data_IF_045749241466
#
_entry.id   IF_045749241466
#
_cell.length_a   1.000
_cell.length_b   1.000
_cell.length_c   1.000
_cell.angle_alpha   90.00
_cell.angle_beta   90.00
_cell.angle_gamma   90.00
#
_symmetry.space_group_name_H-M   'P 1'
#
loop_
_entity.id
_entity.type
_entity.pdbx_description
1 polymer ?
#
# COMPACT_ATOMS: atom_id res chain seq x y z
N UNK A 1 -31.00 -22.38 9.06
CA UNK A 1 -29.96 -21.44 9.57
C UNK A 1 -29.49 -21.02 8.48
N UNK A 2 -29.15 -19.29 9.07
CA UNK A 2 -28.80 -18.24 7.84
C UNK A 2 -27.83 -18.41 8.54
N UNK A 3 -26.67 -18.41 7.42
CA UNK A 3 -25.30 -18.05 8.05
C UNK A 3 -25.35 -16.22 7.04
N UNK A 4 -25.24 -15.38 8.51
CA UNK A 4 -25.11 -13.91 7.94
C UNK A 4 -23.74 -14.09 7.59
N UNK A 5 -22.75 -13.90 6.27
CA UNK A 5 -21.76 -13.83 6.07
C UNK A 5 -21.12 -12.20 6.62
N UNK A 6 -20.87 -12.37 8.04
CA UNK A 6 -20.12 -11.11 8.21
C UNK A 6 -19.31 -10.71 7.39
N UNK A 7 -19.79 -9.52 6.39
CA UNK A 7 -18.65 -9.10 5.48
C UNK A 7 -17.97 -8.43 6.53
N UNK A 8 -16.46 -9.18 7.17
CA UNK A 8 -15.89 -8.07 7.41
C UNK A 8 -15.51 -7.65 6.58
N UNK A 9 -15.47 -5.87 7.17
CA UNK A 9 -15.18 -4.77 5.94
C UNK A 9 -13.65 -4.71 6.00
N UNK A 10 -13.07 -5.47 4.92
CA UNK A 10 -11.77 -5.31 5.61
C UNK A 10 -11.09 -4.68 4.27
N UNK A 11 -10.38 -3.55 4.51
CA UNK A 11 -9.61 -2.93 3.64
C UNK A 11 -8.63 -3.62 3.09
N UNK A 12 -8.53 -3.18 1.32
CA UNK A 12 -8.00 -4.23 0.66
C UNK A 12 -6.14 -3.11 0.12
N UNK A 13 -5.52 -3.51 0.22
CA UNK A 13 -4.20 -3.47 -0.31
C UNK A 13 -3.58 -4.01 -1.36
N UNK A 14 -3.25 -3.79 -2.26
CA UNK A 14 -2.63 -3.94 -3.31
C UNK A 14 -1.64 -3.63 -3.26
N UNK A 15 -0.56 -4.31 -3.38
CA UNK A 15 1.03 -3.91 -3.54
C UNK A 15 1.50 -4.80 -4.72
N UNK A 16 2.29 -3.52 -5.81
CA UNK A 16 2.67 -4.30 -6.86
C UNK A 16 3.87 -3.91 -6.95
N UNK A 17 4.73 -5.32 -7.02
CA UNK A 17 6.23 -4.30 -6.58
C UNK A 17 7.51 -5.57 -7.46
N UNK A 18 8.63 -4.93 -7.90
CA UNK A 18 9.59 -6.38 -8.28
C UNK A 18 10.75 -6.52 -6.85
N UNK A 19 9.70 -7.86 -6.76
CA UNK A 19 10.91 -8.11 -5.64
C UNK A 19 12.77 -8.75 -6.00
N UNK A 20 13.45 -8.42 -7.14
CA UNK A 20 14.69 -8.04 -7.50
C UNK A 20 15.04 -6.89 -6.66
N UNK A 21 14.19 -5.65 -6.82
CA UNK A 21 14.01 -4.37 -6.60
C UNK A 21 14.48 -4.26 -5.12
N UNK A 22 15.77 -3.98 -3.97
CA UNK A 22 15.90 -3.84 -2.92
C UNK A 22 15.07 -2.46 -1.90
N UNK A 23 14.54 -1.49 -3.37
CA UNK A 23 13.72 -0.20 -2.59
C UNK A 23 12.12 -0.12 -2.50
N UNK A 24 11.98 -1.44 -3.63
CA UNK A 24 10.81 -1.86 -3.98
C UNK A 24 10.13 -2.92 -2.46
N UNK A 25 10.84 -3.83 -1.94
CA UNK A 25 10.94 -4.39 -1.16
C UNK A 25 10.62 -3.74 0.10
N UNK A 26 11.56 -2.47 0.23
CA UNK A 26 11.31 -1.38 1.44
C UNK A 26 10.08 -0.66 1.46
N UNK A 27 9.43 -0.33 0.36
CA UNK A 27 8.40 0.56 0.24
C UNK A 27 7.27 -0.61 0.58
N UNK A 28 7.28 -2.14 -0.03
CA UNK A 28 6.21 -3.22 0.54
C UNK A 28 6.31 -3.46 1.94
N UNK A 29 7.59 -3.90 2.80
CA UNK A 29 7.31 -3.55 4.32
C UNK A 29 7.15 -2.47 5.38
N UNK A 30 7.15 -1.34 4.70
CA UNK A 30 6.80 -0.10 5.28
C UNK A 30 5.15 -0.04 5.27
N UNK A 31 4.89 -0.36 4.56
CA UNK A 31 3.24 -0.70 3.93
C UNK A 31 3.01 -1.65 5.12
N UNK A 32 3.33 -2.90 5.19
CA UNK A 32 2.93 -3.82 5.87
C UNK A 32 3.15 -3.62 7.42
N UNK A 33 4.16 -3.14 8.01
CA UNK A 33 4.49 -2.20 9.69
C UNK A 33 3.14 -0.92 9.51
N UNK A 34 3.07 -0.09 8.70
CA UNK A 34 2.39 0.86 9.25
C UNK A 34 0.80 0.03 9.37
N UNK A 35 0.10 -0.51 8.07
CA UNK A 35 -0.97 -1.83 8.83
C UNK A 35 -0.97 -2.02 10.15
N UNK A 36 0.05 -2.81 10.49
CA UNK A 36 0.18 -3.49 11.79
C UNK A 36 0.48 -2.64 12.81
N UNK A 37 0.86 -1.36 12.96
CA UNK A 37 1.20 -0.58 13.78
C UNK A 37 -0.07 0.32 14.33
N UNK A 38 -0.89 0.62 12.68
CA UNK A 38 -2.23 1.05 12.85
C UNK A 38 -3.44 0.04 13.40
N UNK A 39 -2.96 -1.04 13.82
CA UNK A 39 -3.98 -2.33 14.14
C UNK A 39 -5.09 -2.21 12.93
N UNK A 40 -5.18 -1.73 11.74
CA UNK A 40 -6.48 -1.77 10.64
C UNK A 40 -6.37 -3.38 10.72
N UNK A 41 -7.53 -4.00 10.14
CA UNK A 41 -7.82 -5.33 9.63
C UNK A 41 -7.77 -4.88 8.26
N UNK A 42 -6.94 -5.19 7.68
CA UNK A 42 -6.77 -4.98 5.93
C UNK A 42 -5.98 -6.68 5.39
N UNK A 43 -6.66 -6.19 4.12
CA UNK A 43 -6.40 -7.53 3.32
C UNK A 43 -5.39 -7.02 1.98
N UNK A 44 -4.29 -8.14 2.39
CA UNK A 44 -2.52 -7.21 1.36
C UNK A 44 -2.23 -8.83 0.43
N UNK A 45 -2.99 -8.02 -0.82
CA UNK A 45 -2.21 -8.69 -1.49
C UNK A 45 -0.88 -8.12 -2.68
N UNK A 46 -0.37 -8.78 -2.80
CA UNK A 46 1.31 -8.47 -3.52
C UNK A 46 1.43 -9.09 -4.87
N UNK A 47 1.78 -8.77 -5.79
CA UNK A 47 1.95 -9.21 -6.72
C UNK A 47 3.66 -8.71 -7.06
N UNK A 48 4.42 -9.56 -8.02
CA UNK A 48 5.75 -9.36 -8.31
C UNK A 48 5.15 -8.86 -9.85
N UNK A 49 5.58 -8.38 -9.81
CA UNK A 49 6.14 -7.05 -11.33
C UNK A 49 7.13 -6.43 -11.58
N UNK A 50 7.73 -6.73 -12.65
CA UNK A 50 8.63 -6.02 -13.40
C UNK A 50 8.40 -4.15 -13.69
N UNK A 51 8.30 -3.46 -12.73
CA UNK A 51 7.81 -2.38 -13.22
C UNK A 51 8.76 -0.89 -11.90
N UNK A 52 9.39 -0.20 -13.15
CA UNK A 52 10.00 0.56 -12.69
C UNK A 52 9.83 1.33 -11.06
N UNK A 53 8.77 1.76 -10.79
CA UNK A 53 8.68 2.07 -9.47
C UNK A 53 7.29 1.25 -9.03
N UNK A 54 7.47 1.14 -7.33
CA UNK A 54 6.60 0.42 -6.72
C UNK A 54 4.95 1.04 -6.68
N UNK A 55 4.26 0.06 -7.23
CA UNK A 55 2.25 0.43 -6.88
C UNK A 55 1.82 -0.12 -5.47
N UNK A 56 0.82 0.91 -4.99
CA UNK A 56 0.54 0.50 -3.67
C UNK A 56 -1.27 0.97 -3.94
N UNK A 57 -2.40 0.24 -3.91
CA UNK A 57 -3.17 0.38 -3.90
C UNK A 57 -3.92 0.15 -2.85
N UNK A 58 -4.56 0.61 -2.34
CA UNK A 58 -5.81 0.79 -0.79
C UNK A 58 -6.90 1.17 -1.29
N UNK A 59 -7.97 0.41 -1.34
CA UNK A 59 -9.57 0.34 -1.29
C UNK A 59 -9.88 0.79 -3.33
N UNK A 60 -9.00 0.76 -4.01
CA UNK A 60 -8.89 1.35 -5.35
C UNK A 60 -7.76 2.14 -5.54
N UNK A 61 -8.19 3.13 -4.39
CA UNK A 61 -6.70 4.12 -4.36
C UNK A 61 -5.56 4.13 -4.94
N UNK A 62 -5.27 4.78 -6.25
CA UNK A 62 -3.62 4.63 -6.51
C UNK A 62 -2.82 5.66 -5.16
N UNK A 63 -2.12 5.15 -4.25
CA UNK A 63 -0.76 5.70 -3.97
C UNK A 63 0.01 6.67 -4.53
N UNK A 64 0.62 6.36 -6.28
CA UNK A 64 1.27 6.77 -6.70
C UNK A 64 1.04 8.60 -7.41
N UNK A 65 -0.64 8.74 -7.26
CA UNK A 65 -1.19 9.38 -7.58
C UNK A 65 -1.01 10.84 -6.38
N UNK A 66 -0.86 10.40 -5.20
CA UNK A 66 -0.43 11.27 -3.76
C UNK A 66 1.21 11.18 -3.81
N UNK A 67 1.35 10.46 -3.92
CA UNK A 67 3.50 10.72 -4.23
C UNK A 67 3.45 11.56 -5.05
N UNK A 68 3.63 13.05 -4.47
CA UNK A 68 3.73 13.81 -5.35
C UNK A 68 4.89 13.91 -6.68
N UNK A 69 4.61 14.00 -7.84
CA UNK A 69 5.51 13.87 -9.01
C UNK A 69 6.85 14.23 -8.55
N UNK A 70 7.57 13.58 -8.91
CA UNK A 70 9.13 13.23 -8.62
C UNK A 70 9.30 14.78 -9.29
N UNK A 71 9.62 15.85 -9.56
CA UNK A 71 10.31 16.90 -10.07
C UNK A 71 11.65 16.27 -10.75
N UNK A 72 11.10 15.92 -12.02
CA UNK A 72 12.46 15.50 -13.16
C UNK A 72 13.53 14.44 -12.36
N UNK A 73 13.69 14.15 -12.30
CA UNK A 73 14.68 13.02 -12.36
C UNK A 73 15.81 12.16 -11.18
N UNK A 74 14.69 12.04 -9.65
CA UNK A 74 14.91 11.27 -8.82
C UNK A 74 13.66 10.31 -8.36
N UNK A 75 14.40 8.99 -8.56
CA UNK A 75 13.18 8.37 -7.92
C UNK A 75 12.15 8.40 -6.60
N UNK A 76 11.18 8.24 -6.78
CA UNK A 76 10.04 8.37 -5.95
C UNK A 76 10.28 7.75 -4.87
N UNK A 77 10.81 8.26 -3.54
CA UNK A 77 10.67 8.03 -2.43
C UNK A 77 9.76 7.89 -1.58
N UNK A 78 9.18 6.85 -2.04
CA UNK A 78 7.92 6.89 -0.76
C UNK A 78 8.64 6.41 0.66
N UNK A 79 8.05 7.98 1.26
CA UNK A 79 8.16 8.24 2.77
C UNK A 79 7.17 7.66 3.58
N UNK A 80 7.43 6.70 4.61
CA UNK A 80 6.38 5.68 5.56
C UNK A 80 5.68 7.36 5.98
N UNK A 81 6.27 8.41 6.30
CA UNK A 81 4.40 9.36 6.72
C UNK A 81 3.26 9.56 5.89
N UNK A 82 3.88 9.32 4.50
CA UNK A 82 2.81 9.44 3.44
C UNK A 82 2.10 8.40 3.42
N UNK A 83 2.60 7.05 3.27
CA UNK A 83 2.07 5.80 3.56
C UNK A 83 0.60 5.91 5.00
N UNK A 84 1.66 6.47 6.34
CA UNK A 84 0.95 6.45 7.05
C UNK A 84 -0.26 6.86 7.21
N UNK A 85 -0.41 8.54 6.61
CA UNK A 85 -1.35 9.52 6.14
C UNK A 85 -2.35 9.00 5.60
N UNK A 86 -1.94 8.46 4.54
CA UNK A 86 -2.67 7.65 3.69
C UNK A 86 -3.42 6.73 4.21
N UNK A 87 -3.20 5.47 5.06
CA UNK A 87 -3.95 4.90 5.39
C UNK A 87 -4.80 5.05 6.64
N UNK A 88 -4.20 6.22 7.43
CA UNK A 88 -5.48 6.69 8.02
C UNK A 88 -6.40 7.41 7.86
N UNK A 89 -6.12 7.96 6.44
CA UNK A 89 -7.60 9.10 5.45
C UNK A 89 -8.38 8.03 5.09
N UNK A 90 -7.97 6.44 5.10
CA UNK A 90 -8.91 5.71 4.16
C UNK A 90 -9.28 4.62 5.59
N UNK A 91 -9.23 4.70 6.93
CA UNK A 91 -9.35 3.74 7.92
C UNK A 91 -10.48 4.51 8.72
N UNK A 92 -11.75 5.25 8.09
CA UNK A 92 -12.71 5.84 8.62
C UNK A 92 -13.97 5.08 8.03
#
# INVERSE_FOLDING_TARGET
MTYSIIEVITMEIALFYSKENSDHLKAANLVKKAVKNLGISATITERDVQMPDPQIIVDGFDFRTLLEKPRSGSGTKLSYDSVLKALESTAW
#
